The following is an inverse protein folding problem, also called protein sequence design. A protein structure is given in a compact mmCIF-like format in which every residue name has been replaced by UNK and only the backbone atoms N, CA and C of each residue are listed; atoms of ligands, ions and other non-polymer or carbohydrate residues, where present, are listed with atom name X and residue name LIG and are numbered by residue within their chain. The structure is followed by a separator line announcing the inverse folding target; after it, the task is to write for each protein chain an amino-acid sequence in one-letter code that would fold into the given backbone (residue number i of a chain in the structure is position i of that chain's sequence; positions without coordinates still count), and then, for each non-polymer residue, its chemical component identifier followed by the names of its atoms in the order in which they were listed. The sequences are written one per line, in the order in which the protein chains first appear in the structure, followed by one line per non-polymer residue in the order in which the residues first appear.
data_IF_185796128127
#
_entry.id   IF_185796128127
#
_cell.length_a   1.000
_cell.length_b   1.000
_cell.length_c   1.000
_cell.angle_alpha   90.00
_cell.angle_beta   90.00
_cell.angle_gamma   90.00
#
_symmetry.space_group_name_H-M   'P 1'
#
loop_
_entity.id
_entity.type
_entity.pdbx_description
1 polymer ?
#
# COMPACT_ATOMS: atom_id res chain seq x y z
N UNK A 1 15.37 15.64 -0.05
CA UNK A 1 16.06 15.10 1.80
C UNK A 1 15.98 13.30 1.70
N UNK A 2 15.13 12.71 1.47
CA UNK A 2 15.51 11.58 1.52
C UNK A 2 16.20 10.68 0.16
N UNK A 3 16.58 11.42 -0.60
CA UNK A 3 17.94 11.31 -2.11
C UNK A 3 19.29 11.55 -1.69
N UNK A 4 18.82 12.58 -0.69
CA UNK A 4 20.48 13.13 0.14
C UNK A 4 20.91 12.78 1.43
N UNK A 5 19.52 12.35 1.90
CA UNK A 5 19.71 11.83 3.61
C UNK A 5 19.20 10.35 3.53
N UNK A 6 19.15 9.36 3.14
CA UNK A 6 18.23 8.00 2.70
C UNK A 6 19.04 7.25 4.21
N UNK A 7 20.50 6.75 3.77
CA UNK A 7 21.06 6.18 4.98
C UNK A 7 20.67 6.83 6.69
N UNK A 8 20.37 7.79 6.61
CA UNK A 8 20.81 8.79 7.94
C UNK A 8 19.33 8.37 8.56
N UNK A 9 17.99 8.28 7.56
CA UNK A 9 16.48 8.01 8.45
C UNK A 9 16.15 6.73 7.67
N UNK A 10 16.84 6.23 7.12
CA UNK A 10 16.58 4.58 6.94
C UNK A 10 17.33 3.48 7.10
N UNK A 11 18.62 3.64 7.11
CA UNK A 11 19.54 2.68 8.35
C UNK A 11 19.49 2.48 6.43
N UNK A 12 20.15 0.62 7.02
CA UNK A 12 20.15 -0.40 5.97
C UNK A 12 19.22 -1.06 5.21
N UNK A 13 17.93 -0.23 5.87
CA UNK A 13 16.66 -0.55 4.61
C UNK A 13 17.07 0.37 3.64
N UNK A 14 17.56 1.60 3.51
CA UNK A 14 17.71 2.08 1.96
C UNK A 14 18.73 1.08 0.96
N UNK A 15 17.90 0.81 0.48
CA UNK A 15 18.28 -0.19 -0.67
C UNK A 15 16.86 0.09 -1.81
N UNK A 16 17.03 0.11 -3.20
CA UNK A 16 16.10 0.95 -4.38
C UNK A 16 16.47 1.75 -4.77
N UNK A 17 16.97 2.45 -5.56
CA UNK A 17 16.03 3.69 -6.23
C UNK A 17 16.13 4.56 -5.93
N UNK A 18 16.30 5.78 -4.70
CA UNK A 18 16.40 7.11 -4.44
C UNK A 18 14.65 7.48 -3.84
N UNK A 19 13.77 6.33 -3.71
CA UNK A 19 12.25 6.82 -3.39
C UNK A 19 12.01 6.37 -2.46
N UNK A 20 11.28 7.35 -1.39
CA UNK A 20 10.88 6.61 0.31
C UNK A 20 9.91 5.49 0.03
N UNK A 21 10.05 4.37 1.24
CA UNK A 21 9.53 3.22 0.71
C UNK A 21 8.09 2.64 0.94
N UNK A 22 7.41 3.90 1.77
CA UNK A 22 6.33 3.61 2.41
C UNK A 22 5.20 5.09 2.42
N UNK A 23 4.05 5.22 1.93
CA UNK A 23 3.15 5.69 1.61
C UNK A 23 2.26 5.58 3.13
N UNK A 24 2.15 6.79 3.81
CA UNK A 24 1.21 6.65 5.11
C UNK A 24 0.22 7.85 4.49
N UNK A 25 -1.07 7.72 4.76
CA UNK A 25 -2.41 8.54 4.42
C UNK A 25 -3.17 7.86 5.74
N UNK A 26 -4.17 9.62 6.23
CA UNK A 26 -5.07 9.48 7.00
C UNK A 26 -5.93 9.28 5.97
N UNK A 27 -7.60 8.64 6.66
CA UNK A 27 -8.55 8.16 5.57
C UNK A 27 -9.50 8.35 6.45
N UNK A 28 -10.53 8.88 5.55
CA UNK A 28 -12.07 9.43 6.43
C UNK A 28 -12.65 8.28 5.13
N UNK A 29 -12.92 7.32 5.33
CA UNK A 29 -14.28 6.44 4.87
C UNK A 29 -15.44 6.82 5.20
N UNK A 30 -16.20 7.97 5.17
CA UNK A 30 -17.28 7.82 5.26
C UNK A 30 -18.24 7.25 4.32
N UNK A 31 -17.91 6.97 2.89
CA UNK A 31 -18.51 6.17 2.45
C UNK A 31 -17.52 5.07 1.55
N UNK A 32 -18.11 4.43 0.97
CA UNK A 32 -17.50 2.94 0.39
C UNK A 32 -16.61 3.20 -0.69
N UNK A 33 -15.33 2.71 -0.30
CA UNK A 33 -14.28 3.20 -0.80
C UNK A 33 -14.62 1.95 -2.56
N UNK A 34 -13.68 2.17 -3.72
CA UNK A 34 -14.11 0.63 -4.56
C UNK A 34 -13.44 -0.50 -4.25
N UNK A 35 -14.22 -1.26 -5.00
CA UNK A 35 -13.32 -2.62 -4.19
C UNK A 35 -11.99 -2.65 -5.73
N UNK A 36 -10.82 -3.21 -4.58
CA UNK A 36 -9.65 -3.07 -4.81
C UNK A 36 -9.46 -4.14 -5.07
N UNK A 37 -7.87 -4.39 -5.94
CA UNK A 37 -7.20 -5.44 -5.95
C UNK A 37 -5.25 -4.44 -6.36
N UNK A 38 -4.58 -4.61 -5.66
CA UNK A 38 -3.33 -4.16 -5.46
C UNK A 38 -1.94 -5.45 -6.37
N UNK A 39 -1.46 -4.97 -7.24
CA UNK A 39 -0.58 -5.48 -7.89
C UNK A 39 0.57 -5.91 -6.52
N UNK A 40 1.89 -7.50 -6.84
CA UNK A 40 2.91 -7.27 -6.05
C UNK A 40 4.08 -6.41 -6.52
N UNK A 41 5.29 -6.54 -6.64
CA UNK A 41 6.29 -6.08 -7.44
C UNK A 41 6.57 -6.41 -8.71
N UNK A 42 6.43 -8.04 -8.94
CA UNK A 42 6.73 -8.07 -9.97
C UNK A 42 5.44 -7.70 -11.08
N UNK A 43 3.98 -7.79 -10.56
CA UNK A 43 3.22 -7.49 -11.39
C UNK A 43 2.88 -5.96 -11.32
N UNK A 44 3.47 -5.49 -10.46
CA UNK A 44 3.66 -3.55 -10.93
C UNK A 44 4.48 -3.36 -11.52
N UNK A 45 5.98 -3.68 -12.44
CA UNK A 45 6.63 -3.76 -13.04
C UNK A 45 6.06 -3.82 -14.20
N UNK A 46 5.30 -5.30 -14.16
CA UNK A 46 4.83 -5.61 -15.71
C UNK A 46 4.13 -4.77 -16.32
N UNK A 47 2.68 -3.79 -15.24
CA UNK A 47 1.78 -3.26 -15.94
C UNK A 47 2.05 -1.57 -16.27
N UNK A 48 3.04 -1.04 -15.20
CA UNK A 48 3.68 0.12 -15.23
C UNK A 48 5.07 0.22 -15.34
N UNK A 49 5.67 0.01 -15.62
CA UNK A 49 7.42 -0.21 -15.93
C UNK A 49 8.04 -0.21 -14.87
N UNK A 50 9.70 -0.47 -14.61
CA UNK A 50 10.60 -0.73 -13.97
C UNK A 50 10.67 -0.22 -12.73
N UNK A 51 10.16 1.16 -12.62
CA UNK A 51 10.34 1.85 -11.30
C UNK A 51 8.90 1.75 -10.43
N UNK A 52 8.19 0.98 -11.22
CA UNK A 52 6.69 0.66 -10.20
C UNK A 52 6.91 -0.20 -8.95
N UNK A 53 6.51 0.11 -8.04
CA UNK A 53 6.52 -0.48 -7.02
C UNK A 53 5.32 -1.79 -6.68
N UNK A 54 4.96 -2.55 -5.98
CA UNK A 54 3.96 -3.43 -5.19
C UNK A 54 3.28 -2.43 -4.40
N UNK A 55 2.05 -2.69 -4.05
CA UNK A 55 1.55 -2.08 -3.16
C UNK A 55 0.82 -2.66 -2.19
N UNK A 56 1.86 -3.54 -1.48
CA UNK A 56 1.34 -4.06 -0.33
C UNK A 56 0.56 -3.01 0.90
N UNK A 57 -0.23 -3.17 1.97
CA UNK A 57 -0.55 -2.54 2.78
C UNK A 57 -1.04 -2.85 4.04
N UNK A 58 -1.45 -1.95 4.90
CA UNK A 58 -1.75 -2.06 6.58
C UNK A 58 -2.52 -0.82 6.68
N UNK A 59 -3.94 -1.36 7.36
CA UNK A 59 -4.85 -0.30 8.40
C UNK A 59 -4.75 -0.43 9.80
N UNK A 60 -4.43 0.99 10.41
CA UNK A 60 -4.81 0.79 11.29
C UNK A 60 -6.20 1.66 11.86
N UNK A 61 -7.18 1.04 12.72
CA UNK A 61 -8.55 2.01 12.44
C UNK A 61 -8.37 2.74 13.67
N UNK A 62 -8.39 4.06 13.43
CA UNK A 62 -8.00 5.03 14.61
C UNK A 62 -9.81 5.05 15.27
N UNK A 63 -10.43 5.19 14.70
CA UNK A 63 -12.06 6.02 15.04
C UNK A 63 -13.19 5.27 14.24
N UNK A 64 -14.05 4.58 14.82
CA UNK A 64 -15.56 4.38 13.91
C UNK A 64 -16.95 4.94 14.32
N UNK A 65 -17.96 4.98 13.68
CA UNK A 65 -18.80 5.58 14.49
C UNK A 65 -19.89 4.37 13.91
N UNK A 66 -20.71 3.93 14.63
CA UNK A 66 -22.15 3.03 14.32
C UNK A 66 -20.86 1.29 13.79
N UNK A 67 -21.98 1.03 12.45
CA UNK A 67 -21.20 -0.24 12.66
C UNK A 67 -20.48 -0.04 11.34
N UNK A 68 -19.31 -0.24 11.74
CA UNK A 68 -17.92 -0.26 10.20
C UNK A 68 -17.76 -1.74 9.69
N UNK A 69 -17.28 -1.53 8.63
CA UNK A 69 -17.11 -2.94 7.84
C UNK A 69 -15.61 -2.64 6.91
N UNK A 70 -14.83 -3.61 6.73
CA UNK A 70 -13.61 -4.00 5.58
C UNK A 70 -14.13 -4.87 5.00
N UNK A 71 -14.20 -5.04 3.77
CA UNK A 71 -14.09 -6.06 2.43
C UNK A 71 -12.75 -6.22 2.38
N UNK A 72 -12.22 -8.20 2.91
CA UNK A 72 -11.04 -8.32 2.55
C UNK A 72 -11.25 -9.97 2.15
N UNK A 73 -10.81 -9.92 0.70
CA UNK A 73 -10.47 -11.08 0.47
C UNK A 73 -11.99 -12.19 0.17
N UNK A 74 -12.01 -13.44 -0.46
CA UNK A 74 -13.00 -14.07 -0.82
C UNK A 74 -13.82 -14.93 0.47
N UNK A 75 -14.78 -15.00 0.06
CA UNK A 75 -15.69 -15.95 1.72
C UNK A 75 -15.43 -17.27 1.44
N UNK A 76 -15.23 -17.24 -0.19
CA UNK A 76 -15.08 -19.10 -0.74
C UNK A 76 -14.07 -19.16 -1.68
N UNK A 77 -14.05 -20.06 -2.25
CA UNK A 77 -12.89 -20.30 -3.37
C UNK A 77 -13.79 -19.94 -4.70
N UNK A 78 -12.92 -18.86 -5.18
CA UNK A 78 -13.40 -18.42 -6.64
C UNK A 78 -12.86 -18.95 -7.67
N UNK A 79 -12.76 -19.20 -8.99
CA UNK A 79 -11.98 -19.64 -10.18
C UNK A 79 -11.88 -18.51 -11.17
N UNK A 80 -10.59 -18.27 -10.98
CA UNK A 80 -9.97 -17.07 -11.67
C UNK A 80 -9.28 -17.51 -12.87
#
# INVERSE_FOLDING_TARGET
MVGAHGKEFLGDAWSRADCFPLLVKLLDAAEWLSLQVHPDDDRAVALEGPDACGKSEAWHVLETTGVAEVLAGFERAVDL
#
